data_IF_060091398710
#
_entry.id   IF_060091398710
#
_cell.length_a   1.000
_cell.length_b   1.000
_cell.length_c   1.000
_cell.angle_alpha   90.00
_cell.angle_beta   90.00
_cell.angle_gamma   90.00
#
_symmetry.space_group_name_H-M   'P 1'
#
loop_
_entity.id
_entity.type
_entity.pdbx_description
1 polymer ?
#
# COMPACT_ATOMS: atom_id res chain seq x y z
N UNK A 1 7.99 8.33 0.32
CA UNK A 1 8.85 7.58 1.61
C UNK A 1 9.26 9.34 2.40
N UNK A 2 9.46 9.24 3.97
CA UNK A 2 9.90 10.30 4.97
C UNK A 2 11.22 9.53 5.79
N UNK A 3 11.45 10.79 6.11
CA UNK A 3 12.66 10.72 7.28
C UNK A 3 12.50 11.50 8.51
N UNK A 4 12.52 10.73 9.26
CA UNK A 4 12.04 10.99 10.93
C UNK A 4 13.64 10.69 11.52
N UNK A 5 13.81 12.17 12.50
CA UNK A 5 14.85 11.37 13.56
C UNK A 5 13.63 11.62 14.79
N UNK A 6 14.52 10.22 15.77
CA UNK A 6 13.46 9.95 16.94
C UNK A 6 14.71 9.39 17.65
N UNK A 7 14.43 10.18 19.11
CA UNK A 7 15.59 9.39 20.03
C UNK A 7 16.86 9.50 19.70
N UNK A 8 17.26 10.26 18.59
CA UNK A 8 18.54 10.73 17.65
C UNK A 8 18.89 9.72 17.06
N UNK A 9 17.82 8.51 16.22
CA UNK A 9 17.88 7.70 15.43
C UNK A 9 17.04 7.75 14.26
N UNK A 10 17.79 7.53 13.29
CA UNK A 10 17.13 8.20 11.84
C UNK A 10 16.55 6.86 11.16
N UNK A 11 15.03 7.10 11.16
CA UNK A 11 14.09 6.05 10.45
C UNK A 11 13.72 6.71 9.14
N UNK A 12 13.70 5.45 7.96
CA UNK A 12 13.05 6.24 6.82
C UNK A 12 11.96 4.89 6.37
N UNK A 13 10.67 5.75 6.76
CA UNK A 13 9.73 5.14 6.35
C UNK A 13 8.87 5.43 5.30
N UNK A 14 7.91 4.43 4.07
CA UNK A 14 7.44 4.90 2.83
C UNK A 14 6.02 5.03 3.36
N UNK A 15 5.33 3.88 3.98
CA UNK A 15 3.70 4.17 3.87
C UNK A 15 3.22 4.26 5.14
N UNK A 16 4.21 3.64 6.35
CA UNK A 16 3.71 4.17 7.56
C UNK A 16 3.44 5.51 8.33
N UNK A 17 2.50 5.80 8.79
CA UNK A 17 2.85 7.31 9.03
C UNK A 17 3.70 7.61 10.48
N UNK A 18 4.07 8.73 10.15
CA UNK A 18 5.48 9.13 10.90
C UNK A 18 4.87 9.41 12.76
N UNK A 19 3.52 9.35 13.01
CA UNK A 19 3.12 8.87 14.52
C UNK A 19 3.43 7.45 14.87
N UNK A 20 3.79 6.68 14.57
CA UNK A 20 4.18 5.86 15.10
C UNK A 20 4.72 5.53 16.29
N UNK A 21 5.92 6.30 16.34
CA UNK A 21 6.82 6.50 17.50
C UNK A 21 6.11 6.72 18.44
N UNK A 22 4.92 7.07 18.49
CA UNK A 22 4.18 7.73 19.92
C UNK A 22 2.95 6.53 20.25
N UNK A 23 2.75 5.45 21.17
CA UNK A 23 2.29 4.18 21.70
C UNK A 23 0.77 5.32 21.68
N UNK A 24 0.45 6.56 22.48
CA UNK A 24 -0.85 7.84 22.07
C UNK A 24 -1.14 7.50 20.75
N UNK A 25 -0.38 7.92 19.84
CA UNK A 25 -1.13 8.16 18.77
C UNK A 25 -2.17 7.05 17.76
N UNK A 26 -2.71 7.42 17.40
CA UNK A 26 -3.60 6.49 16.33
C UNK A 26 -2.99 6.74 14.49
N UNK A 27 -2.31 5.57 14.39
CA UNK A 27 -1.82 6.06 12.85
C UNK A 27 -2.36 5.48 12.19
N UNK A 28 -3.42 6.41 10.91
CA UNK A 28 -4.28 5.54 10.08
C UNK A 28 -3.45 5.53 8.36
N UNK A 29 -3.62 4.45 8.27
CA UNK A 29 -3.31 4.43 6.58
C UNK A 29 -4.61 4.31 5.61
N UNK A 30 -5.77 5.67 5.33
CA UNK A 30 -6.84 5.10 4.93
C UNK A 30 -7.01 5.14 3.89
N UNK A 31 -8.23 5.23 3.20
CA UNK A 31 -8.58 4.05 2.38
C UNK A 31 -8.20 4.89 0.73
N UNK A 32 -7.65 6.49 1.11
CA UNK A 32 -7.12 7.35 0.03
C UNK A 32 -5.91 6.80 -0.70
N UNK A 33 -5.13 5.39 0.25
CA UNK A 33 -3.93 4.87 0.03
C UNK A 33 -3.92 4.19 -1.34
N UNK A 34 -2.78 3.87 -1.40
CA UNK A 34 -2.61 2.65 -2.01
C UNK A 34 -1.18 1.72 -1.44
N UNK A 35 -1.33 0.42 -0.81
CA UNK A 35 -0.94 -0.17 0.57
C UNK A 35 0.01 -1.32 -0.60
N UNK A 36 1.11 -1.41 -0.26
CA UNK A 36 1.74 -2.65 -0.54
C UNK A 36 2.49 -3.28 0.66
N UNK A 37 1.82 -4.36 1.15
CA UNK A 37 1.93 -5.07 2.52
C UNK A 37 3.48 -5.95 2.56
N UNK A 38 3.78 -6.27 1.34
CA UNK A 38 5.47 -6.46 2.05
C UNK A 38 6.11 -5.38 2.16
N UNK A 39 6.29 -3.66 1.79
CA UNK A 39 6.95 -2.53 2.17
C UNK A 39 6.09 -2.18 3.38
N UNK A 40 4.90 -2.85 4.37
CA UNK A 40 4.54 -2.16 5.30
C UNK A 40 4.98 -3.27 6.50
N UNK A 41 4.59 -4.52 6.08
CA UNK A 41 5.74 -5.84 6.97
C UNK A 41 7.07 -5.53 7.26
N UNK A 42 7.88 -4.98 6.21
CA UNK A 42 9.31 -4.80 5.95
C UNK A 42 9.62 -3.81 6.93
N UNK A 43 8.97 -2.58 6.92
CA UNK A 43 8.85 -1.50 7.43
C UNK A 43 8.54 -2.20 9.30
N UNK A 44 7.56 -2.56 9.40
CA UNK A 44 7.65 -3.01 10.75
C UNK A 44 8.27 -3.83 11.53
N UNK A 45 9.12 -4.93 11.01
CA UNK A 45 9.67 -5.40 11.11
C UNK A 45 11.57 -4.75 11.71
N UNK A 46 11.60 -3.69 10.94
CA UNK A 46 12.75 -2.78 10.69
C UNK A 46 12.37 -1.71 12.45
N UNK A 47 11.13 -1.64 12.46
CA UNK A 47 10.79 -0.88 13.93
C UNK A 47 11.00 -1.99 14.97
N UNK A 48 10.45 -3.04 14.98
CA UNK A 48 10.82 -3.61 15.98
C UNK A 48 11.98 -4.11 16.17
N UNK A 49 13.12 -4.04 15.18
CA UNK A 49 14.23 -4.58 15.54
C UNK A 49 15.13 -3.60 16.37
N UNK A 50 14.31 -2.19 15.90
CA UNK A 50 15.12 -1.17 16.76
C UNK A 50 14.40 -0.77 18.00
N UNK A 51 13.52 -1.79 18.33
CA UNK A 51 13.24 -1.25 19.95
C UNK A 51 11.68 -0.70 19.58
N UNK A 52 11.04 -0.32 18.43
CA UNK A 52 9.89 0.24 18.48
C UNK A 52 8.75 -0.65 18.44
N UNK A 53 7.81 -1.32 19.98
CA UNK A 53 7.34 -2.62 19.34
C UNK A 53 6.14 -1.83 20.05
N UNK A 54 5.68 -0.50 20.51
CA UNK A 54 4.30 -0.55 21.02
C UNK A 54 3.83 0.65 20.28
N UNK A 55 3.21 0.52 19.34
CA UNK A 55 2.27 1.25 18.28
C UNK A 55 0.90 0.70 18.08
N UNK A 56 0.14 1.86 18.04
CA UNK A 56 -1.47 1.80 17.05
C UNK A 56 -1.36 1.88 15.73
N UNK A 57 -1.20 0.87 14.90
CA UNK A 57 -1.30 0.99 13.91
C UNK A 57 -2.94 0.67 13.23
N UNK A 58 -3.66 1.04 12.22
CA UNK A 58 -4.90 0.95 11.70
C UNK A 58 -4.68 1.24 10.17
N UNK A 59 -5.24 -0.28 9.08
CA UNK A 59 -4.97 -0.03 7.53
C UNK A 59 -6.57 0.00 7.39
N UNK A 60 -6.91 1.36 6.41
CA UNK A 60 -8.22 0.87 5.61
C UNK A 60 -8.65 -0.48 4.71
N UNK A 61 -9.52 -1.11 5.67
CA UNK A 61 -10.05 -2.31 4.48
C UNK A 61 -10.19 -2.13 2.90
N UNK A 62 -10.36 -0.67 3.31
CA UNK A 62 -11.04 0.13 1.48
C UNK A 62 -9.46 0.47 1.08
N UNK A 63 -8.31 0.76 1.66
CA UNK A 63 -7.07 0.83 0.72
C UNK A 63 -6.69 -0.28 -0.05
N UNK A 64 -6.53 -0.05 -1.44
CA UNK A 64 -6.23 -0.73 -2.45
C UNK A 64 -4.82 -1.62 -2.20
N UNK A 65 -4.49 -2.41 -2.55
CA UNK A 65 -3.25 -3.34 -2.48
C UNK A 65 -2.75 -3.28 -4.03
N UNK A 66 -1.40 -2.75 -3.40
CA UNK A 66 -0.13 -3.07 -4.44
C UNK A 66 0.13 -4.69 -4.39
N UNK A 67 -0.05 -5.21 -5.92
CA UNK A 67 -0.04 -6.07 -6.59
C UNK A 67 1.21 -6.59 -7.17
N UNK A 68 2.44 -7.73 -6.90
CA UNK A 68 3.60 -7.73 -7.53
C UNK A 68 3.49 -6.98 -9.27
N UNK A 69 2.22 -7.57 -10.18
CA UNK A 69 2.14 -6.80 -11.27
C UNK A 69 2.29 -5.56 -11.73
N UNK A 70 1.57 -4.73 -10.24
CA UNK A 70 1.97 -3.29 -10.88
C UNK A 70 3.32 -2.73 -10.62
N UNK A 71 4.70 -3.15 -10.14
CA UNK A 71 5.91 -2.58 -10.13
C UNK A 71 6.39 -3.14 -11.43
N UNK A 72 5.93 -4.44 -11.72
CA UNK A 72 6.60 -4.80 -13.71
C UNK A 72 5.98 -3.96 -14.47
N UNK A 73 4.52 -3.60 -14.52
CA UNK A 73 3.81 -2.72 -15.30
C UNK A 73 4.43 -1.48 -15.35
N UNK A 74 4.95 -0.83 -14.16
CA UNK A 74 5.27 0.24 -13.67
C UNK A 74 6.94 0.95 -14.29
N UNK A 75 7.72 -0.49 -14.09
CA UNK A 75 8.99 -0.21 -15.05
C UNK A 75 9.09 -1.05 -16.83
N UNK A 76 8.35 -1.62 -16.92
CA UNK A 76 7.80 -1.71 -18.21
C UNK A 76 7.39 -0.45 -19.13
N UNK A 77 6.30 -0.16 -18.31
CA UNK A 77 5.68 1.58 -19.00
C UNK A 77 6.75 2.59 -19.06
N UNK A 78 7.15 2.90 -17.87
CA UNK A 78 8.35 3.62 -17.81
C UNK A 78 9.74 3.68 -19.00
N UNK A 79 10.03 1.95 -19.10
CA UNK A 79 11.09 2.22 -19.92
C UNK A 79 10.85 1.76 -21.46
N UNK A 80 9.03 2.52 -22.11
CA UNK A 80 8.71 2.47 -23.31
C UNK A 80 8.81 3.87 -23.34
N UNK A 81 8.82 4.65 -22.35
CA UNK A 81 8.56 6.29 -22.73
C UNK A 81 9.64 6.76 -23.56
N UNK A 82 10.92 6.10 -23.71
CA UNK A 82 12.18 6.85 -24.05
C UNK A 82 12.70 7.15 -23.51
N UNK A 83 12.95 9.04 -24.37
CA UNK A 83 13.17 10.01 -23.55
C UNK A 83 12.57 10.83 -23.20
N UNK A 84 11.50 10.74 -22.54
CA UNK A 84 10.04 11.27 -21.50
C UNK A 84 9.83 10.70 -20.74
N UNK A 85 10.75 10.22 -20.28
CA UNK A 85 10.45 9.38 -18.71
C UNK A 85 9.78 10.44 -17.92
N UNK A 86 8.75 10.22 -16.93
CA UNK A 86 8.27 10.56 -15.86
C UNK A 86 8.91 10.33 -14.35
N UNK A 87 10.13 9.64 -14.28
CA UNK A 87 11.01 9.08 -13.34
C UNK A 87 9.95 8.27 -12.09
N UNK A 88 9.36 7.64 -12.90
CA UNK A 88 8.75 6.89 -11.40
C UNK A 88 9.62 6.05 -10.67
N UNK A 89 9.11 5.39 -9.59
CA UNK A 89 10.38 5.01 -8.48
C UNK A 89 10.09 3.51 -8.65
N UNK A 90 9.64 2.59 -9.46
CA UNK A 90 9.14 1.25 -10.10
C UNK A 90 8.30 0.74 -9.06
N UNK A 91 7.98 1.30 -8.29
CA UNK A 91 6.81 0.99 -6.89
C UNK A 91 5.60 0.79 -7.47
N UNK A 92 4.95 0.33 -8.67
CA UNK A 92 3.59 0.25 -9.19
C UNK A 92 2.32 0.90 -8.46
N UNK A 93 2.75 2.52 -8.06
CA UNK A 93 1.87 3.19 -7.50
C UNK A 93 0.78 4.06 -8.74
N UNK A 94 1.51 3.95 -9.42
CA UNK A 94 0.41 4.40 -10.80
C UNK A 94 -0.43 3.51 -11.28
N UNK A 95 -0.12 2.45 -11.44
CA UNK A 95 -0.68 1.62 -11.55
C UNK A 95 -2.20 0.95 -11.01
N UNK A 96 -1.42 0.87 -10.02
CA UNK A 96 -2.21 0.70 -8.42
C UNK A 96 -3.20 1.36 -8.06
N UNK A 97 -3.14 2.75 -8.49
CA UNK A 97 -4.43 3.61 -8.65
C UNK A 97 -5.08 3.37 -9.52
N UNK A 98 -4.54 3.52 -11.09
CA UNK A 98 -5.35 3.09 -12.50
C UNK A 98 -6.44 1.79 -11.49
N UNK A 99 -5.94 0.63 -11.20
CA UNK A 99 -6.79 -0.09 -11.51
C UNK A 99 -7.65 0.06 -10.29
N UNK A 100 -7.35 0.78 -9.04
CA UNK A 100 -8.53 1.67 -8.13
C UNK A 100 -9.28 2.61 -8.54
N UNK A 101 -9.44 2.86 -9.74
CA UNK A 101 -10.15 4.09 -10.09
C UNK A 101 -11.13 3.19 -11.35
N UNK A 102 -10.60 2.03 -12.16
CA UNK A 102 -11.28 1.39 -12.89
C UNK A 102 -11.97 0.58 -12.29
N UNK A 103 -11.93 0.67 -10.56
CA UNK A 103 -12.72 -0.69 -9.55
C UNK A 103 -12.12 -2.02 -9.75
N UNK A 104 -11.36 -2.40 -10.22
CA UNK A 104 -10.13 -3.80 -10.53
C UNK A 104 -9.74 -4.00 -9.55
N UNK A 105 -9.11 -3.29 -8.66
CA UNK A 105 -8.14 -3.34 -7.89
C UNK A 105 -8.85 -4.28 -6.51
N UNK A 106 -7.59 -4.76 -6.23
CA UNK A 106 -7.87 -5.69 -4.96
C UNK A 106 -7.42 -4.71 -3.57
N UNK A 107 -8.51 -5.10 -2.86
CA UNK A 107 -8.35 -3.75 -1.64
C UNK A 107 -7.50 -5.15 0.01
N UNK A 108 -7.05 -3.90 0.76
CA UNK A 108 -6.82 -4.76 2.12
C UNK A 108 -7.77 -5.63 2.72
N UNK A 109 -8.91 -5.45 2.83
CA UNK A 109 -9.89 -5.79 3.33
C UNK A 109 -10.10 -7.27 2.47
N UNK A 110 -10.15 -7.37 1.06
CA UNK A 110 -10.23 -8.57 0.35
C UNK A 110 -9.29 -9.82 0.64
N UNK A 111 -8.31 -9.08 1.14
CA UNK A 111 -7.23 -10.31 1.85
C UNK A 111 -7.62 -11.23 3.11
N UNK A 112 -8.65 -10.57 3.95
CA UNK A 112 -8.98 -11.47 5.05
C UNK A 112 -9.71 -12.57 4.77
N UNK A 113 -10.31 -12.48 3.70
CA UNK A 113 -11.41 -13.49 3.13
C UNK A 113 -10.90 -14.52 2.10
N UNK A 114 -9.67 -15.43 2.54
CA UNK A 114 -9.00 -16.44 1.44
C UNK A 114 -10.18 -16.41 0.33
N UNK A 115 -11.46 -16.97 0.48
CA UNK A 115 -11.55 -17.77 -0.89
C UNK A 115 -11.76 -16.52 -2.21
N UNK A 116 -12.51 -15.27 -1.44
CA UNK A 116 -12.57 -14.25 -2.17
C UNK A 116 -11.51 -13.22 -2.59
N UNK A 117 -10.49 -13.70 -2.17
CA UNK A 117 -9.38 -13.13 -2.69
C UNK A 117 -8.38 -14.11 -3.75
N UNK A 118 -9.16 -15.39 -3.93
CA UNK A 118 -8.40 -15.90 -4.68
C UNK A 118 -9.21 -15.54 -5.51
N UNK A 119 -10.67 -15.86 -5.67
CA UNK A 119 -11.37 -15.35 -6.64
C UNK A 119 -11.18 -14.18 -7.73
N UNK A 120 -10.73 -12.51 -6.51
CA UNK A 120 -10.12 -11.70 -7.08
C UNK A 120 -9.06 -11.99 -7.99
N UNK A 121 -7.66 -12.26 -7.11
CA UNK A 121 -6.77 -12.30 -7.73
C UNK A 121 -6.50 -13.40 -9.02
N UNK A 122 -7.21 -14.41 -9.67
CA UNK A 122 -7.47 -15.13 -10.43
C UNK A 122 -7.82 -14.10 -11.73
N UNK A 123 -9.32 -13.51 -11.25
CA UNK A 123 -9.90 -12.32 -12.31
C UNK A 123 -8.39 -11.06 -12.97
N UNK A 124 -8.17 -10.86 -12.14
CA UNK A 124 -6.89 -9.58 -11.83
C UNK A 124 -5.74 -10.50 -12.51
N UNK A 125 -5.30 -11.39 -12.43
CA UNK A 125 -4.64 -12.42 -13.45
C UNK A 125 -4.71 -12.20 -14.63
N UNK A 126 -5.76 -12.64 -14.99
CA UNK A 126 -6.22 -12.82 -16.62
C UNK A 126 -6.26 -12.00 -17.16
N UNK A 127 -6.64 -10.45 -16.83
CA UNK A 127 -6.03 -9.13 -16.94
C UNK A 127 -4.85 -8.97 -17.16
N UNK A 128 -4.17 -8.83 -16.46
CA UNK A 128 -2.55 -8.19 -15.99
C UNK A 128 -1.67 -9.01 -16.67
N UNK A 129 -1.51 -10.54 -16.66
CA UNK A 129 -0.76 -11.56 -17.72
C UNK A 129 -0.91 -11.21 -19.22
N UNK A 130 -1.82 -10.50 -19.39
CA UNK A 130 -2.43 -10.36 -20.85
C UNK A 130 -1.70 -9.21 -21.34
N UNK A 131 -1.60 -7.84 -20.03
CA UNK A 131 -0.59 -6.99 -20.12
C UNK A 131 0.22 -6.75 -20.08
N UNK A 132 1.09 -7.92 -19.50
CA UNK A 132 2.64 -7.89 -19.24
C UNK A 132 2.85 -8.98 -20.41
N UNK A 133 2.44 -9.86 -21.37
CA UNK A 133 2.87 -10.32 -22.31
C UNK A 133 3.08 -9.42 -23.31
N UNK A 134 1.95 -7.96 -23.45
CA UNK A 134 2.12 -6.98 -24.49
C UNK A 134 3.37 -6.03 -24.29
N UNK A 135 4.17 -6.04 -23.43
CA UNK A 135 4.96 -5.28 -22.79
C UNK A 135 6.21 -6.25 -22.57
N UNK A 136 6.31 -7.41 -22.68
CA UNK A 136 7.34 -8.79 -23.16
C UNK A 136 7.69 -9.16 -21.71
N UNK A 137 6.94 -8.69 -20.89
CA UNK A 137 7.03 -9.51 -19.54
C UNK A 137 6.57 -10.73 -19.37
N UNK A 138 7.01 -11.58 -18.69
CA UNK A 138 7.16 -13.10 -17.96
C UNK A 138 5.35 -12.81 -17.03
N UNK A 139 4.47 -13.83 -17.37
CA UNK A 139 3.01 -13.66 -16.98
C UNK A 139 3.55 -13.97 -15.17
N UNK A 140 2.42 -14.00 -14.45
CA UNK A 140 2.88 -14.08 -13.17
C UNK A 140 2.03 -15.57 -13.10
N UNK A 141 2.58 -16.19 -11.83
CA UNK A 141 1.72 -17.24 -11.66
C UNK A 141 0.82 -16.93 -10.22
N UNK A 142 -0.38 -17.72 -10.09
CA UNK A 142 -1.12 -17.35 -8.99
C UNK A 142 -1.05 -18.22 -7.70
N UNK A 143 -0.58 -19.39 -8.22
CA UNK A 143 -0.34 -19.88 -6.27
C UNK A 143 1.29 -19.07 -5.63
N UNK A 144 2.01 -18.62 -6.82
CA UNK A 144 3.15 -17.65 -5.68
C UNK A 144 2.64 -16.73 -5.01
N UNK A 145 1.92 -15.57 -5.76
CA UNK A 145 1.32 -14.50 -5.40
C UNK A 145 0.41 -14.71 -4.39
N UNK A 146 -0.39 -15.74 -4.62
CA UNK A 146 -1.84 -16.47 -3.06
C UNK A 146 -1.23 -16.77 -2.14
N UNK A 147 -0.18 -17.87 -2.13
CA UNK A 147 0.62 -17.76 -0.91
C UNK A 147 1.34 -16.80 -0.22
N UNK A 148 2.10 -16.15 -0.95
CA UNK A 148 2.83 -14.56 -0.56
C UNK A 148 1.52 -13.98 0.64
N UNK A 149 0.69 -13.42 -0.55
CA UNK A 149 0.03 -12.37 0.32
C UNK A 149 -1.06 -13.14 1.43
N UNK A 150 -1.45 -14.14 1.40
CA UNK A 150 -1.98 -14.98 2.20
C UNK A 150 -1.21 -14.92 3.68
N UNK A 151 -0.05 -15.35 3.40
CA UNK A 151 0.91 -15.20 4.40
C UNK A 151 1.21 -13.58 5.17
N UNK A 152 1.21 -12.73 4.08
CA UNK A 152 1.09 -10.95 4.64
C UNK A 152 -0.29 -10.43 5.31
N UNK A 153 -1.33 -10.83 4.72
CA UNK A 153 -2.92 -11.08 5.66
C UNK A 153 -2.58 -11.66 6.79
N UNK A 154 -2.31 -13.04 6.85
CA UNK A 154 -2.04 -13.47 8.63
C UNK A 154 -1.19 -12.48 9.47
N UNK A 155 -0.10 -11.95 8.81
CA UNK A 155 0.97 -10.73 9.59
C UNK A 155 -0.13 -9.65 10.08
N UNK A 156 -0.97 -9.20 9.22
CA UNK A 156 -1.88 -7.26 8.69
C UNK A 156 -2.87 -7.98 8.96
N UNK A 157 -3.80 -8.43 9.19
CA UNK A 157 -4.95 -8.81 9.57
C UNK A 157 -5.68 -7.93 10.28
N UNK A 158 -4.54 -8.43 11.84
CA UNK A 158 -4.88 -7.64 12.94
C UNK A 158 -5.09 -6.07 12.97
N UNK A 159 -4.77 -5.17 11.64
CA UNK A 159 -4.67 -3.76 11.95
C UNK A 159 -5.51 -3.22 10.59
N UNK A 160 -6.15 -4.24 9.90
CA UNK A 160 -7.18 -3.88 8.74
C UNK A 160 -8.65 -3.70 9.75
N UNK A 161 -9.16 -2.83 9.43
CA UNK A 161 -10.52 -2.13 9.64
C UNK A 161 -11.52 -1.13 9.17
N UNK A 162 -12.36 -1.15 8.77
CA UNK A 162 -13.37 0.27 8.51
C UNK A 162 -12.42 1.69 9.24
N UNK A 163 -11.78 1.98 8.41
CA UNK A 163 -11.11 3.41 9.25
C UNK A 163 -11.76 4.61 8.64
N UNK A 164 -12.95 4.29 8.14
CA UNK A 164 -13.77 5.39 7.82
C UNK A 164 -14.63 5.93 9.12
N UNK A 165 -14.97 4.67 9.57
CA UNK A 165 -15.70 4.34 10.92
C UNK A 165 -14.95 4.85 11.95
N UNK A 166 -13.63 4.52 12.12
CA UNK A 166 -12.65 4.62 13.41
C UNK A 166 -12.71 6.11 13.11
N UNK A 167 -12.20 6.86 12.15
CA UNK A 167 -11.97 8.41 12.14
C UNK A 167 -13.02 8.72 12.95
N UNK A 168 -14.42 9.10 12.19
CA UNK A 168 -15.41 9.93 12.40
C UNK A 168 -15.81 9.70 14.09
N UNK A 169 -15.38 8.27 14.24
CA UNK A 169 -16.01 8.33 16.20
C UNK A 169 -14.93 9.52 16.91
N UNK A 170 -13.39 9.26 16.06
CA UNK A 170 -12.43 9.74 16.73
C UNK A 170 -12.83 11.52 16.88
N UNK A 171 -13.42 12.05 15.53
CA UNK A 171 -13.85 13.20 15.40
C UNK A 171 -15.20 13.68 16.71
N UNK A 172 -15.64 12.78 16.42
CA UNK A 172 -16.59 12.92 17.32
C UNK A 172 -16.53 12.89 18.59
N UNK A 173 -15.71 12.72 19.44
CA UNK A 173 -15.01 12.30 20.95
C UNK A 173 -13.84 13.52 20.80
N UNK A 174 -14.23 14.39 19.82
CA UNK A 174 -12.94 15.91 19.46
C UNK A 174 -11.65 15.33 19.80
N UNK A 175 -10.74 14.30 19.40
CA UNK A 175 -9.70 14.14 18.75
C UNK A 175 -9.16 15.44 17.62
N UNK A 176 -7.88 15.48 18.19
CA UNK A 176 -7.06 16.28 17.00
C UNK A 176 -6.53 15.28 16.04
N UNK A 177 -7.02 15.58 14.60
CA UNK A 177 -6.72 14.75 13.38
C UNK A 177 -5.13 15.58 12.40
N UNK A 178 -4.35 15.14 12.48
CA UNK A 178 -3.19 15.46 11.31
C UNK A 178 -3.12 14.50 10.11
N UNK A 179 -3.67 15.38 9.14
CA UNK A 179 -3.38 14.80 7.21
C UNK A 179 -1.97 15.08 7.51
N UNK A 180 -1.30 13.82 6.94
CA UNK A 180 0.32 13.87 6.82
C UNK A 180 -0.39 12.86 4.96
N UNK A 181 0.24 14.21 4.29
CA UNK A 181 0.43 13.96 2.76
C UNK A 181 1.91 13.12 2.30
N UNK A 182 2.06 12.50 1.45
CA UNK A 182 3.09 11.48 0.63
C UNK A 182 3.76 12.22 -0.46
N UNK A 183 3.33 13.16 -0.82
CA UNK A 183 3.22 13.43 -2.31
C UNK A 183 3.64 15.07 -1.98
N UNK A 184 4.73 15.66 -2.81
CA UNK A 184 4.29 17.26 -3.47
C UNK A 184 3.67 17.53 -4.10
N UNK A 185 3.15 19.15 -4.30
CA UNK A 185 2.20 19.48 -5.34
C UNK A 185 2.20 19.26 -6.80
N UNK A 186 3.36 19.25 -6.93
CA UNK A 186 3.57 18.74 -8.50
C UNK A 186 3.25 17.30 -8.88
N UNK A 187 2.51 16.15 -7.72
CA UNK A 187 2.33 14.87 -8.35
C UNK A 187 1.37 15.27 -7.79
N UNK A 188 0.61 15.70 -7.46
CA UNK A 188 -0.95 15.91 -7.35
C UNK A 188 -1.71 15.51 -8.65
N UNK A 189 -2.66 14.28 -8.57
CA UNK A 189 -3.52 14.04 -8.98
C UNK A 189 -4.41 14.87 -10.28
N UNK A 190 -4.54 16.23 -9.27
CA UNK A 190 -5.70 17.53 -9.48
C UNK A 190 -5.32 18.29 -10.09
N UNK A 191 -3.95 18.67 -9.15
CA UNK A 191 -3.25 20.10 -9.47
C UNK A 191 -2.08 20.00 -9.90
N UNK A 192 -1.52 18.87 -9.88
CA UNK A 192 -0.18 19.11 -10.63
C UNK A 192 -0.05 18.72 -12.18
#
# INVERSE_FOLDING_TARGET
GHTITFDGQRFALQSIPSGIFNPHIKNVMANGMVVNPVSVVSELEALEARGIREYNLYISDRAAVVMPYHSVLDGAMESMKGGKLIGTTKKGIGPAYADKYERTGIRMGDLLDADYFAARLRDALEEKNMELRMFGCEPMSFDTIYAQYMELAGRLGKYICDTSVLINEEIEKGAKILFEGAQGVMLCIDHG
#
